data_IF_972376363146
#
_entry.id   IF_972376363146
#
_cell.length_a   1.000
_cell.length_b   1.000
_cell.length_c   1.000
_cell.angle_alpha   90.00
_cell.angle_beta   90.00
_cell.angle_gamma   90.00
#
_symmetry.space_group_name_H-M   'P 1'
#
loop_
_entity.id
_entity.type
_entity.pdbx_description
1 polymer ?
#
# COMPACT_ATOMS: atom_id res chain seq x y z
N UNK A 1 0.39 0.35 14.49
CA UNK A 1 -0.64 0.67 14.78
C UNK A 1 -1.94 -0.38 15.12
N UNK A 2 -2.55 -0.51 16.01
CA UNK A 2 -3.80 -1.56 16.14
C UNK A 2 -5.28 -1.04 15.83
N UNK A 3 -5.89 -1.89 14.67
CA UNK A 3 -7.37 -1.70 14.56
C UNK A 3 -7.92 -2.78 14.83
N UNK A 4 -9.22 -2.37 15.82
CA UNK A 4 -9.96 -3.02 16.34
C UNK A 4 -11.67 -3.08 15.40
N UNK A 5 -11.53 -4.64 14.97
CA UNK A 5 -12.70 -4.67 13.88
C UNK A 5 -13.72 -5.00 14.33
N UNK A 6 -14.99 -4.84 13.86
CA UNK A 6 -16.32 -4.83 13.97
C UNK A 6 -16.42 -5.99 14.07
N UNK A 7 -15.88 -7.47 14.35
CA UNK A 7 -16.44 -8.59 14.43
C UNK A 7 -15.49 -8.65 16.04
N UNK A 8 -14.54 -7.90 16.38
CA UNK A 8 -14.10 -8.35 17.77
C UNK A 8 -12.62 -8.72 17.46
N UNK A 9 -11.75 -8.63 16.42
CA UNK A 9 -11.08 -9.77 16.30
C UNK A 9 -9.89 -8.41 16.26
N UNK A 10 -8.46 -8.19 16.37
CA UNK A 10 -7.66 -6.98 16.43
C UNK A 10 -6.89 -7.71 15.29
N UNK A 11 -6.86 -6.15 14.15
CA UNK A 11 -5.54 -6.51 12.70
C UNK A 11 -4.20 -5.27 13.57
N UNK A 12 -3.06 -6.24 13.69
CA UNK A 12 -2.19 -5.53 14.58
C UNK A 12 -1.06 -5.09 12.74
N UNK A 13 -0.96 -3.87 13.24
CA UNK A 13 0.19 -3.46 12.29
C UNK A 13 1.22 -2.92 12.98
N UNK A 14 2.28 -3.57 13.15
CA UNK A 14 3.55 -3.63 14.19
C UNK A 14 4.73 -3.54 13.76
N UNK A 15 4.97 -4.45 12.41
CA UNK A 15 5.93 -4.65 11.86
C UNK A 15 5.91 -4.41 10.04
N UNK A 16 6.63 -4.87 9.43
CA UNK A 16 6.58 -4.81 7.81
C UNK A 16 6.23 -6.34 7.57
N UNK A 17 6.19 -6.66 6.44
CA UNK A 17 5.92 -7.92 6.22
C UNK A 17 4.38 -8.88 6.43
N UNK A 18 3.75 -8.11 6.54
CA UNK A 18 2.33 -8.53 7.36
C UNK A 18 1.22 -9.36 6.16
N UNK A 19 1.08 -10.48 6.41
CA UNK A 19 -0.31 -11.25 5.25
C UNK A 19 -1.37 -10.85 5.47
N UNK A 20 -2.14 -9.58 6.24
CA UNK A 20 -2.90 -8.75 6.16
C UNK A 20 -2.90 -7.38 6.06
N UNK A 21 -1.95 -6.93 5.48
CA UNK A 21 -1.57 -5.73 5.48
C UNK A 21 -1.06 -5.35 3.49
N UNK A 22 -1.89 -4.43 2.86
CA UNK A 22 -1.24 -3.78 1.85
C UNK A 22 -1.23 -2.91 1.44
N UNK A 23 -0.78 -2.29 0.16
CA UNK A 23 -0.73 -0.98 -0.38
C UNK A 23 -1.67 -0.53 -1.30
N UNK A 24 -2.58 0.18 -0.88
CA UNK A 24 -3.40 1.13 -1.80
C UNK A 24 -2.65 1.92 -3.24
N UNK A 25 -2.82 1.55 -3.95
CA UNK A 25 -1.86 2.26 -5.21
C UNK A 25 -3.28 2.94 -6.57
N UNK A 26 -3.98 4.04 -6.61
CA UNK A 26 -5.12 4.32 -7.28
C UNK A 26 -4.09 4.00 -8.92
N UNK A 27 -5.00 3.66 -9.76
CA UNK A 27 -4.57 2.96 -11.13
C UNK A 27 -3.52 4.09 -11.85
N UNK A 28 -4.44 5.75 -11.53
CA UNK A 28 -3.98 7.07 -12.40
C UNK A 28 -2.53 7.77 -10.99
N UNK A 29 -2.34 6.90 -10.15
CA UNK A 29 -1.37 7.19 -9.42
C UNK A 29 0.08 6.15 -9.33
N UNK A 30 -0.49 5.31 -9.49
CA UNK A 30 0.37 3.93 -10.07
C UNK A 30 0.73 4.32 -12.24
N UNK A 31 0.25 4.72 -12.64
CA UNK A 31 0.74 4.76 -13.71
C UNK A 31 1.73 6.45 -13.88
N UNK A 32 1.14 7.49 -13.07
CA UNK A 32 2.28 8.45 -13.22
C UNK A 32 3.85 8.47 -12.00
N UNK A 33 3.26 7.39 -11.03
CA UNK A 33 4.92 7.18 -10.11
C UNK A 33 5.56 6.35 -10.88
N UNK A 34 4.83 5.98 -12.18
CA UNK A 34 6.21 4.60 -13.72
C UNK A 34 6.93 6.06 -14.44
N UNK A 35 5.68 7.17 -14.90
CA UNK A 35 6.87 7.67 -15.56
C UNK A 35 7.51 8.84 -14.73
N UNK A 36 6.93 9.04 -13.51
CA UNK A 36 7.97 10.00 -13.19
C UNK A 36 9.73 9.18 -12.67
N UNK A 37 9.20 7.57 -12.30
CA UNK A 37 10.50 7.41 -11.63
C UNK A 37 11.39 6.81 -13.61
N UNK A 38 10.97 7.03 -14.35
CA UNK A 38 11.55 7.02 -15.41
C UNK A 38 12.56 8.08 -16.16
N UNK A 39 11.58 9.04 -15.51
CA UNK A 39 12.04 10.51 -16.48
C UNK A 39 12.85 11.20 -14.79
N UNK A 40 12.89 11.11 -13.76
CA UNK A 40 13.27 11.23 -12.28
C UNK A 40 14.70 10.94 -12.08
N UNK A 41 14.19 9.42 -11.88
CA UNK A 41 15.50 8.50 -11.71
C UNK A 41 16.36 8.26 -13.21
N UNK A 42 15.70 7.29 -13.68
CA UNK A 42 16.50 6.45 -14.86
C UNK A 42 17.33 7.23 -15.50
N UNK A 43 16.68 8.32 -16.09
CA UNK A 43 17.64 9.08 -17.27
C UNK A 43 18.04 9.96 -16.53
N UNK A 44 17.90 10.65 -15.01
CA UNK A 44 18.87 10.97 -14.64
C UNK A 44 20.65 10.31 -14.37
N UNK A 45 20.23 9.14 -13.66
CA UNK A 45 21.01 8.17 -13.37
C UNK A 45 21.82 8.00 -14.87
N UNK A 46 21.03 7.37 -15.83
CA UNK A 46 21.96 7.23 -17.44
C UNK A 46 22.90 8.36 -17.61
N UNK A 47 22.29 9.69 -17.43
CA UNK A 47 22.84 10.79 -17.50
C UNK A 47 24.00 11.20 -16.88
N UNK A 48 24.25 10.95 -15.81
CA UNK A 48 25.12 11.04 -14.80
C UNK A 48 25.16 12.13 -13.93
N UNK A 49 23.98 13.12 -13.96
CA UNK A 49 23.29 14.23 -13.23
C UNK A 49 22.94 13.62 -11.85
N UNK A 50 22.53 12.34 -11.15
CA UNK A 50 22.18 12.02 -10.19
C UNK A 50 22.61 10.49 -9.87
N UNK A 51 23.68 10.94 -8.67
CA UNK A 51 24.18 9.64 -8.06
C UNK A 51 23.50 8.36 -7.93
N UNK A 52 23.87 7.46 -7.98
CA UNK A 52 23.03 6.00 -7.40
C UNK A 52 22.57 5.98 -5.86
N UNK A 53 23.00 7.08 -5.05
CA UNK A 53 22.52 6.91 -3.65
C UNK A 53 21.40 8.02 -3.78
N UNK A 54 21.06 9.13 -4.27
CA UNK A 54 20.18 9.91 -4.35
C UNK A 54 19.23 9.35 -5.62
N UNK A 55 20.08 8.51 -6.45
CA UNK A 55 18.42 7.54 -7.25
C UNK A 55 17.79 6.33 -6.34
N UNK A 56 18.58 6.05 -5.49
CA UNK A 56 17.82 4.70 -4.44
C UNK A 56 16.77 5.74 -3.37
N UNK A 57 17.27 6.49 -3.19
CA UNK A 57 16.86 7.85 -2.23
C UNK A 57 15.10 8.39 -3.31
N UNK A 58 15.27 9.25 -3.86
CA UNK A 58 14.43 9.72 -5.17
C UNK A 58 13.05 8.03 -5.22
N UNK A 59 13.50 7.05 -5.48
CA UNK A 59 13.21 6.43 -5.73
C UNK A 59 12.19 5.21 -4.96
N UNK A 60 13.15 6.03 -3.73
CA UNK A 60 11.80 5.19 -2.58
C UNK A 60 10.27 6.26 -1.58
N UNK A 61 11.32 7.53 -2.45
CA UNK A 61 9.90 8.44 -2.26
C UNK A 61 8.76 8.59 -3.15
N UNK A 62 9.11 8.61 -4.49
CA UNK A 62 8.10 8.36 -5.65
C UNK A 62 7.32 7.21 -5.35
N UNK A 63 7.93 5.50 -4.87
CA UNK A 63 6.87 4.86 -4.79
C UNK A 63 6.53 5.12 -3.25
N UNK A 64 6.72 5.32 -2.54
CA UNK A 64 6.04 5.49 -1.31
C UNK A 64 4.66 6.96 -1.16
N UNK A 65 5.15 7.64 -1.79
CA UNK A 65 3.99 9.23 -2.06
C UNK A 65 2.66 8.56 -2.23
N UNK A 66 2.63 7.79 -3.05
CA UNK A 66 0.74 7.96 -3.25
C UNK A 66 0.32 6.15 -2.65
N UNK A 67 1.06 5.92 -2.03
CA UNK A 67 0.33 4.83 -1.23
C UNK A 67 -0.49 4.87 -0.25
N UNK A 68 -1.49 4.70 -0.09
CA UNK A 68 -2.26 4.22 1.50
C UNK A 68 -2.54 3.35 1.69
N UNK A 69 -2.97 2.98 3.16
CA UNK A 69 -2.45 1.79 3.99
C UNK A 69 -4.12 0.80 3.46
N UNK A 70 -4.08 -0.73 3.33
CA UNK A 70 -4.91 -1.20 2.84
C UNK A 70 -4.63 -2.41 4.14
N UNK A 71 -5.80 -3.16 4.98
CA UNK A 71 -5.79 -4.29 6.13
C UNK A 71 -6.98 -5.10 6.32
N UNK A 72 -6.77 -6.43 6.02
CA UNK A 72 -8.01 -7.58 5.91
C UNK A 72 -7.74 -7.97 7.28
N UNK A 73 -9.40 -7.65 8.10
CA UNK A 73 -9.04 -8.47 8.69
C UNK A 73 -9.24 -10.34 8.64
N UNK A 74 -8.46 -11.08 9.12
CA UNK A 74 -8.45 -12.81 8.62
C UNK A 74 -9.57 -13.74 9.46
N UNK A 75 -10.24 -12.94 9.95
CA UNK A 75 -11.60 -13.61 10.76
C UNK A 75 -12.57 -13.46 9.95
N UNK A 76 -12.30 -12.28 9.70
CA UNK A 76 -14.30 -11.95 8.99
C UNK A 76 -14.31 -11.12 7.62
N UNK A 77 -12.74 -11.36 7.08
CA UNK A 77 -12.36 -10.81 5.87
C UNK A 77 -12.86 -9.19 5.29
N UNK A 78 -13.09 -8.85 6.50
CA UNK A 78 -13.62 -6.70 6.43
C UNK A 78 -12.28 -6.22 5.77
N UNK A 79 -12.35 -5.33 5.58
CA UNK A 79 -11.20 -4.34 4.59
C UNK A 79 -11.43 -3.04 5.68
N UNK A 80 -10.21 -2.39 5.54
CA UNK A 80 -10.26 -1.73 6.26
C UNK A 80 -9.04 -0.49 5.50
N UNK A 81 -8.90 0.65 5.00
CA UNK A 81 -8.65 1.36 3.82
C UNK A 81 -8.42 3.02 4.23
N UNK A 82 -7.64 3.53 4.20
CA UNK A 82 -7.35 4.81 4.36
C UNK A 82 -7.86 5.36 3.02
N UNK A 83 -8.50 6.34 3.36
CA UNK A 83 -9.62 7.54 2.22
C UNK A 83 -8.10 8.58 1.95
N UNK A 84 -8.96 9.42 0.83
CA UNK A 84 -7.88 10.90 1.02
C UNK A 84 -7.79 11.91 2.06
N UNK A 85 -8.05 11.88 3.36
CA UNK A 85 -8.34 12.39 4.45
C UNK A 85 -7.39 11.69 5.42
N UNK A 86 -6.78 10.59 5.16
CA UNK A 86 -6.30 9.30 6.22
C UNK A 86 -7.10 8.86 6.83
N UNK A 87 -8.99 8.81 6.82
CA UNK A 87 -9.62 8.36 8.06
C UNK A 87 -9.68 6.80 7.39
N UNK A 88 -9.61 5.88 8.45
CA UNK A 88 -9.72 4.73 7.96
C UNK A 88 -11.11 4.41 7.24
N UNK A 89 -11.63 3.68 6.52
CA UNK A 89 -12.78 3.30 6.02
C UNK A 89 -13.32 2.13 5.95
N UNK A 90 -14.36 1.63 6.58
CA UNK A 90 -14.35 -0.32 6.81
C UNK A 90 -15.76 -0.77 5.23
N UNK A 91 -15.15 -2.10 4.45
CA UNK A 91 -15.59 -2.44 3.32
C UNK A 91 -15.76 -4.15 4.11
N UNK A 92 -17.24 -4.43 3.78
CA UNK A 92 -17.82 -5.77 4.18
C UNK A 92 -18.00 -6.69 2.85
N UNK A 93 -16.92 -7.65 3.12
CA UNK A 93 -17.19 -8.89 1.85
C UNK A 93 -18.77 -8.92 2.05
N UNK A 94 -19.01 -9.70 0.87
CA UNK A 94 -20.43 -9.70 0.45
C UNK A 94 -21.18 -10.97 0.54
N UNK A 95 -20.42 -12.01 1.24
CA UNK A 95 -20.99 -13.42 1.86
C UNK A 95 -19.73 -14.25 2.40
N UNK A 96 -20.26 -14.93 3.10
CA UNK A 96 -18.84 -15.74 3.89
C UNK A 96 -17.95 -16.49 2.47
N UNK A 97 -18.52 -16.87 1.56
CA UNK A 97 -17.61 -17.69 0.64
C UNK A 97 -16.21 -16.90 -0.02
N UNK A 98 -16.37 -15.45 0.09
CA UNK A 98 -15.65 -13.92 -0.22
C UNK A 98 -13.75 -14.74 0.35
N UNK A 99 -13.18 -14.76 -0.54
CA UNK A 99 -11.63 -14.55 -0.02
C UNK A 99 -11.34 -14.11 1.20
N UNK A 100 -10.75 -14.33 2.00
CA UNK A 100 -10.17 -13.86 3.57
C UNK A 100 -8.79 -13.32 3.08
N UNK A 101 -8.07 -13.69 2.34
CA UNK A 101 -6.86 -13.65 2.22
C UNK A 101 -5.95 -12.73 0.84
N UNK A 102 -7.05 -11.53 0.64
CA UNK A 102 -7.17 -11.10 -0.70
C UNK A 102 -5.52 -10.53 -0.57
N UNK A 103 -4.91 -10.15 0.61
CA UNK A 103 -3.72 -9.02 0.88
C UNK A 103 -2.29 -9.83 1.01
N UNK A 104 -3.03 -11.48 1.15
CA UNK A 104 -1.73 -12.34 1.17
C UNK A 104 -0.50 -12.52 -0.11
N UNK A 105 0.79 -12.35 0.32
CA UNK A 105 1.51 -13.20 -0.68
C UNK A 105 1.19 -14.57 -1.21
N UNK A 106 2.03 -15.01 -2.05
CA UNK A 106 1.92 -16.34 -2.58
C UNK A 106 3.41 -16.61 -2.24
#
# INVERSE_FOLDING_TARGET
MKISCYCGEMIFDSTDNLPQKGRLIPDQDWLAMFDALEVQVVERLAAGTLSFEAACMQMRELICSPVRGIWQCASCGKLYVDDLEGQLQCYVPANEETDQRILRGR
#
